data_IF_957369057215
#
_entry.id   IF_957369057215
#
_cell.length_a   1.000
_cell.length_b   1.000
_cell.length_c   1.000
_cell.angle_alpha   90.00
_cell.angle_beta   90.00
_cell.angle_gamma   90.00
#
_symmetry.space_group_name_H-M   'P 1'
#
loop_
_entity.id
_entity.type
_entity.pdbx_description
1 polymer ?
#
# COMPACT_ATOMS: atom_id res chain seq x y z
N UNK A 1 -14.13 -12.53 17.97
CA UNK A 1 -12.98 -13.56 17.31
C UNK A 1 -11.49 -13.09 18.20
N UNK A 2 -10.49 -13.66 18.58
CA UNK A 2 -9.34 -13.00 18.60
C UNK A 2 -8.69 -13.24 17.56
N UNK A 3 -8.14 -11.89 17.07
CA UNK A 3 -7.43 -12.37 15.92
C UNK A 3 -5.75 -11.43 16.17
N UNK A 4 -4.78 -12.07 16.15
CA UNK A 4 -3.46 -11.65 15.86
C UNK A 4 -2.95 -11.19 14.12
N UNK A 5 -2.58 -9.99 14.38
CA UNK A 5 -1.92 -9.82 13.19
C UNK A 5 -0.32 -9.73 13.55
N UNK A 6 0.04 -9.97 12.07
CA UNK A 6 1.49 -10.05 12.41
C UNK A 6 2.38 -9.69 11.51
N UNK A 7 3.30 -8.71 11.61
CA UNK A 7 4.44 -7.69 10.70
C UNK A 7 6.01 -8.14 11.00
N UNK A 8 6.65 -7.46 10.06
CA UNK A 8 7.74 -7.17 11.10
C UNK A 8 8.30 -5.55 11.43
N UNK A 9 7.44 -5.08 11.42
CA UNK A 9 7.54 -3.62 11.55
C UNK A 9 6.41 -2.72 11.25
N UNK A 10 6.16 -1.36 12.24
CA UNK A 10 5.08 -0.53 11.36
C UNK A 10 5.77 0.36 10.61
N UNK A 11 6.94 0.81 9.96
CA UNK A 11 7.56 1.72 9.20
C UNK A 11 6.42 2.43 8.33
N UNK A 12 6.91 2.94 7.22
CA UNK A 12 6.39 3.93 6.21
C UNK A 12 6.68 3.24 5.42
N UNK A 13 5.12 2.54 4.87
CA UNK A 13 5.01 1.82 3.93
C UNK A 13 3.52 1.56 3.77
N UNK A 14 3.19 1.23 2.40
CA UNK A 14 1.85 0.79 1.91
C UNK A 14 1.24 -0.05 2.66
N UNK A 15 2.35 -1.19 2.79
CA UNK A 15 1.98 -2.66 3.55
C UNK A 15 1.66 -1.93 5.02
N UNK A 16 1.73 -1.27 5.96
CA UNK A 16 2.19 -0.94 7.33
C UNK A 16 0.64 -0.34 7.35
N UNK A 17 0.82 0.52 6.78
CA UNK A 17 -0.77 1.84 6.67
C UNK A 17 -1.93 0.77 6.22
N UNK A 18 -1.84 -0.73 5.60
CA UNK A 18 -3.21 -1.40 5.02
C UNK A 18 -3.26 -2.06 6.38
N UNK A 19 -1.68 -2.51 7.16
CA UNK A 19 -2.27 -3.42 8.51
C UNK A 19 -3.19 -2.26 9.23
N UNK A 20 -2.51 -1.23 9.65
CA UNK A 20 -3.14 -0.51 10.67
C UNK A 20 -4.27 -0.35 10.54
N UNK A 21 -4.94 -0.09 9.33
CA UNK A 21 -6.45 0.29 9.03
C UNK A 21 -7.40 -1.09 9.00
N UNK A 22 -6.95 -1.93 8.62
CA UNK A 22 -7.35 -3.08 8.98
C UNK A 22 -7.33 -3.53 10.71
N UNK A 23 -6.58 -3.37 10.90
CA UNK A 23 -6.59 -3.84 12.61
C UNK A 23 -7.36 -2.87 13.17
N UNK A 24 -7.40 -1.70 13.11
CA UNK A 24 -8.26 -0.62 13.56
C UNK A 24 -9.66 -0.58 13.11
N UNK A 25 -10.17 -1.50 11.65
CA UNK A 25 -11.61 -1.87 11.51
C UNK A 25 -11.80 -3.32 12.10
N UNK A 26 -10.99 -3.93 12.03
CA UNK A 26 -11.19 -5.28 12.99
C UNK A 26 -11.78 -5.36 14.38
N UNK A 27 -10.30 -4.18 14.76
CA UNK A 27 -10.85 -4.13 16.43
C UNK A 27 -12.38 -3.54 17.04
N UNK A 28 -12.88 -3.27 15.77
CA UNK A 28 -14.20 -1.93 16.48
C UNK A 28 -15.32 -3.57 16.67
N UNK A 29 -15.14 -5.06 16.53
CA UNK A 29 -16.01 -6.17 16.94
C UNK A 29 -15.52 -7.33 16.79
N UNK A 30 -14.03 -6.95 17.27
CA UNK A 30 -12.94 -8.21 17.73
C UNK A 30 -12.00 -7.81 18.93
N UNK A 31 -11.52 -8.65 19.38
CA UNK A 31 -10.11 -8.74 19.95
C UNK A 31 -8.96 -8.92 19.13
N UNK A 32 -8.68 -7.69 18.62
CA UNK A 32 -7.20 -7.79 17.81
C UNK A 32 -6.10 -7.01 18.74
N UNK A 33 -5.26 -8.21 18.13
CA UNK A 33 -3.55 -7.85 18.49
C UNK A 33 -2.69 -7.63 17.38
N UNK A 34 -2.22 -6.44 17.22
CA UNK A 34 -1.20 -6.57 16.10
C UNK A 34 0.29 -6.73 16.95
N UNK A 35 1.19 -7.58 16.51
CA UNK A 35 2.33 -8.34 16.42
C UNK A 35 3.38 -7.75 15.73
N UNK A 36 4.60 -7.04 15.95
CA UNK A 36 5.29 -6.77 15.41
C UNK A 36 6.86 -7.69 15.60
N UNK A 37 7.91 -8.34 14.64
CA UNK A 37 8.53 -8.81 15.08
C UNK A 37 9.84 -8.40 15.12
N UNK A 38 10.64 -6.90 14.55
CA UNK A 38 11.71 -6.66 14.44
C UNK A 38 12.00 -5.77 15.97
N UNK A 39 12.98 -5.55 16.26
CA UNK A 39 12.94 -4.61 17.54
C UNK A 39 12.86 -3.48 17.05
N UNK A 40 11.67 -2.42 17.70
CA UNK A 40 11.28 -1.34 17.32
C UNK A 40 12.03 -0.22 18.08
N UNK A 41 13.32 -0.69 18.93
CA UNK A 41 13.89 0.32 19.43
C UNK A 41 14.88 0.84 19.07
N UNK A 42 15.73 -0.19 18.00
CA UNK A 42 16.62 0.20 17.17
C UNK A 42 16.86 1.72 16.24
N UNK A 43 14.91 1.77 15.45
CA UNK A 43 14.98 3.05 14.72
C UNK A 43 13.65 3.17 15.36
N UNK A 44 13.31 3.90 16.28
CA UNK A 44 11.90 3.98 16.65
C UNK A 44 11.04 4.90 15.65
N UNK A 45 11.63 6.15 15.12
CA UNK A 45 11.00 7.09 14.18
C UNK A 45 10.97 6.48 12.97
N UNK A 46 11.55 5.14 12.57
CA UNK A 46 11.52 4.49 11.40
C UNK A 46 10.21 3.43 11.50
N UNK A 47 10.47 2.25 12.91
CA UNK A 47 9.57 1.12 13.06
C UNK A 47 8.53 1.84 13.71
N UNK A 48 8.36 2.81 14.58
CA UNK A 48 7.26 2.65 14.77
C UNK A 48 6.18 3.58 14.15
N UNK A 49 6.55 3.83 12.62
CA UNK A 49 6.34 5.47 12.01
C UNK A 49 4.23 5.37 11.79
N UNK A 50 3.34 4.22 12.05
CA UNK A 50 2.08 3.87 11.97
C UNK A 50 1.60 3.59 13.57
N UNK A 51 2.49 3.64 14.46
CA UNK A 51 1.86 2.77 15.26
C UNK A 51 1.08 3.94 16.41
N UNK A 52 1.03 5.34 16.70
CA UNK A 52 0.34 5.95 16.53
C UNK A 52 -1.05 6.46 16.06
N UNK A 53 -1.19 5.62 14.81
CA UNK A 53 -2.28 5.45 14.40
C UNK A 53 -3.24 4.74 14.74
N UNK A 54 -2.64 3.66 15.99
CA UNK A 54 -3.71 2.82 16.16
C UNK A 54 -4.60 2.66 16.89
N UNK A 55 -5.86 2.34 16.72
CA UNK A 55 -6.94 2.58 17.77
C UNK A 55 -6.11 2.12 19.56
N UNK A 56 -7.40 2.29 20.11
CA UNK A 56 -7.27 2.01 21.31
C UNK A 56 -7.49 0.34 21.69
N UNK A 57 -8.34 -0.08 20.71
CA UNK A 57 -9.16 -0.77 20.30
C UNK A 57 -7.85 -2.28 20.20
N UNK A 58 -7.26 -1.54 19.25
CA UNK A 58 -6.28 -2.74 18.87
C UNK A 58 -4.86 -2.64 19.70
N UNK A 59 -4.86 -3.72 20.66
CA UNK A 59 -3.85 -4.09 21.59
C UNK A 59 -1.90 -4.24 20.32
N UNK A 60 -1.08 -3.38 20.69
CA UNK A 60 -0.01 -3.63 20.10
C UNK A 60 1.13 -4.14 20.78
N UNK A 61 2.21 -5.27 20.00
CA UNK A 61 2.78 -6.00 21.32
C UNK A 61 4.09 -6.46 20.08
N UNK A 62 4.93 -5.72 20.62
CA UNK A 62 6.59 -5.98 19.73
C UNK A 62 7.20 -6.96 20.90
N UNK A 63 8.08 -8.01 19.50
CA UNK A 63 8.49 -9.34 20.38
C UNK A 63 10.16 -9.08 20.68
N UNK A 64 10.65 -7.73 19.74
CA UNK A 64 12.04 -7.15 20.04
C UNK A 64 13.39 -8.28 19.04
N UNK A 65 12.57 -9.37 17.92
CA UNK A 65 13.42 -10.10 17.43
C UNK A 65 14.24 -9.65 16.54
N UNK A 66 16.09 -9.91 16.77
CA UNK A 66 17.08 -10.09 15.80
C UNK A 66 16.57 -9.80 14.33
N UNK A 67 17.18 -9.48 13.29
CA UNK A 67 16.58 -9.74 12.11
C UNK A 67 16.71 -10.93 11.26
N UNK A 68 18.10 -11.46 12.36
CA UNK A 68 18.66 -13.37 11.38
C UNK A 68 17.10 -13.89 11.66
N UNK A 69 16.93 -14.63 10.20
CA UNK A 69 16.09 -16.10 11.09
C UNK A 69 17.46 -17.03 11.86
N UNK A 70 16.64 -17.39 13.22
CA UNK A 70 16.89 -18.76 13.82
C UNK A 70 16.02 -19.58 14.33
N UNK A 71 16.65 -20.55 15.21
CA UNK A 71 15.47 -21.28 16.07
C UNK A 71 14.91 -20.54 17.07
N UNK A 72 15.70 -19.66 17.53
CA UNK A 72 15.25 -19.29 18.71
C UNK A 72 14.33 -18.30 18.52
N UNK A 73 14.07 -17.76 17.08
CA UNK A 73 13.45 -16.55 17.05
C UNK A 73 12.06 -17.35 16.54
N UNK A 74 11.96 -18.50 15.66
CA UNK A 74 10.72 -19.26 15.69
C UNK A 74 10.22 -19.99 16.80
N UNK A 75 10.98 -20.63 17.71
CA UNK A 75 10.34 -20.86 19.41
C UNK A 75 9.82 -19.85 19.94
N UNK A 76 10.73 -17.99 19.85
CA UNK A 76 9.64 -17.25 20.50
C UNK A 76 8.10 -16.75 20.20
N UNK A 77 8.49 -16.80 18.65
CA UNK A 77 7.23 -16.60 17.82
C UNK A 77 5.99 -17.59 18.31
N UNK A 78 6.53 -19.13 18.31
CA UNK A 78 5.46 -20.25 18.83
C UNK A 78 4.78 -19.75 19.65
N UNK A 79 5.54 -19.67 20.91
CA UNK A 79 5.77 -19.86 22.67
C UNK A 79 4.47 -18.45 22.45
N UNK A 80 4.75 -17.44 21.63
CA UNK A 80 4.09 -16.18 22.29
C UNK A 80 2.73 -17.04 21.48
N UNK A 81 2.47 -16.96 20.03
CA UNK A 81 1.08 -17.53 19.55
C UNK A 81 0.38 -18.38 20.49
N UNK A 82 1.04 -19.66 21.07
CA UNK A 82 0.48 -21.05 22.27
C UNK A 82 -0.12 -20.15 22.95
N UNK A 83 0.88 -19.08 23.93
CA UNK A 83 0.37 -18.27 24.75
C UNK A 83 -0.82 -17.78 24.63
N UNK A 84 -0.89 -16.81 23.74
CA UNK A 84 -2.01 -15.85 23.02
C UNK A 84 -3.19 -16.77 22.67
N UNK A 85 -3.21 -17.95 22.53
CA UNK A 85 -3.86 -18.58 22.09
C UNK A 85 -5.13 -18.05 20.79
N UNK A 86 -5.29 -17.09 19.71
CA UNK A 86 -5.66 -16.86 18.92
C UNK A 86 -6.87 -17.64 18.47
N UNK A 87 -7.66 -17.29 17.71
CA UNK A 87 -8.48 -17.65 16.76
C UNK A 87 -7.90 -18.12 14.77
N UNK A 88 -7.07 -16.77 14.87
CA UNK A 88 -6.52 -16.43 13.62
C UNK A 88 -5.05 -16.06 13.71
N UNK A 89 -4.19 -16.14 13.21
CA UNK A 89 -3.39 -15.69 13.08
C UNK A 89 -3.07 -15.49 11.31
N UNK A 90 -3.11 -14.00 11.44
CA UNK A 90 -3.00 -13.03 10.17
C UNK A 90 -1.87 -12.45 9.34
N UNK A 91 -1.23 -13.03 8.63
CA UNK A 91 0.51 -12.88 8.35
C UNK A 91 0.91 -11.76 7.31
N UNK A 92 1.52 -11.13 7.37
CA UNK A 92 1.56 -10.16 6.29
C UNK A 92 3.34 -9.79 5.91
N UNK A 93 3.40 -9.57 4.55
CA UNK A 93 4.67 -9.22 4.54
C UNK A 93 5.28 -10.54 4.00
N UNK A 94 6.17 -10.44 2.90
CA UNK A 94 6.79 -11.89 2.27
C UNK A 94 8.20 -12.09 3.74
N UNK A 95 7.78 -13.64 3.79
CA UNK A 95 9.28 -14.44 4.32
C UNK A 95 8.28 -14.30 5.81
N UNK A 96 7.06 -13.58 6.60
CA UNK A 96 6.49 -14.10 7.33
C UNK A 96 5.93 -15.37 7.89
N UNK A 97 5.81 -16.35 6.57
CA UNK A 97 5.15 -17.76 7.00
C UNK A 97 6.61 -18.45 7.53
N UNK A 98 8.32 -18.21 7.20
CA UNK A 98 8.97 -19.10 8.03
C UNK A 98 9.47 -18.76 9.31
N UNK A 99 8.85 -17.45 9.40
CA UNK A 99 9.17 -17.24 11.39
C UNK A 99 7.62 -17.83 12.12
N UNK A 100 6.39 -18.03 11.41
CA UNK A 100 5.52 -18.75 12.13
C UNK A 100 5.46 -20.41 11.46
N UNK A 101 6.09 -20.92 10.92
CA UNK A 101 6.39 -22.57 10.17
C UNK A 101 6.35 -22.92 11.35
N UNK A 102 6.88 -22.89 12.55
CA UNK A 102 7.03 -24.07 13.91
C UNK A 102 5.31 -23.89 14.45
N UNK A 103 4.71 -22.78 14.76
CA UNK A 103 3.73 -22.55 15.23
C UNK A 103 2.46 -23.25 14.20
N UNK A 104 2.47 -22.95 12.95
CA UNK A 104 1.83 -23.46 11.73
C UNK A 104 1.82 -24.82 12.20
N UNK A 105 2.96 -25.36 12.40
CA UNK A 105 3.01 -26.64 12.23
C UNK A 105 2.03 -27.36 13.39
N UNK A 106 2.70 -26.86 14.89
CA UNK A 106 2.03 -27.12 15.73
C UNK A 106 0.71 -27.27 16.21
N UNK A 107 0.15 -26.02 15.67
CA UNK A 107 -1.18 -25.09 15.95
C UNK A 107 -2.22 -25.19 14.93
N UNK A 108 -1.86 -25.52 13.51
CA UNK A 108 -2.57 -25.27 12.33
C UNK A 108 -3.93 -25.70 12.49
N UNK A 109 -4.03 -26.98 12.96
CA UNK A 109 -5.15 -27.75 13.10
C UNK A 109 -6.49 -26.93 14.00
N UNK A 110 -6.08 -25.95 14.79
CA UNK A 110 -6.83 -25.41 16.01
C UNK A 110 -6.86 -24.05 16.08
N UNK A 111 -5.61 -23.28 14.90
CA UNK A 111 -5.87 -22.18 14.39
C UNK A 111 -5.89 -21.86 12.96
N UNK A 112 -6.63 -20.79 12.40
CA UNK A 112 -6.55 -20.45 11.30
C UNK A 112 -5.26 -19.87 10.74
N UNK A 113 -4.33 -20.11 9.84
CA UNK A 113 -3.35 -18.97 9.42
C UNK A 113 -3.81 -18.69 8.42
N UNK A 114 -3.41 -17.60 8.25
CA UNK A 114 -3.81 -16.63 6.64
C UNK A 114 -2.28 -15.97 6.04
N UNK A 115 -2.14 -15.63 4.94
CA UNK A 115 -1.37 -14.87 4.47
C UNK A 115 -1.50 -13.96 3.55
N UNK A 116 -1.73 -13.10 3.34
CA UNK A 116 -2.11 -12.24 2.51
C UNK A 116 -0.49 -11.48 1.35
N UNK A 117 -0.59 -11.48 0.33
CA UNK A 117 0.38 -11.96 -0.42
C UNK A 117 0.33 -10.48 -1.15
N UNK A 118 1.26 -9.64 -0.56
CA UNK A 118 0.86 -7.60 -0.91
C UNK A 118 1.74 -7.36 -2.27
N UNK A 119 2.41 -8.22 -2.87
CA UNK A 119 3.51 -7.86 -3.93
C UNK A 119 3.37 -8.97 -5.03
N UNK A 120 3.62 -8.06 -5.97
CA UNK A 120 3.88 -9.28 -7.61
C UNK A 120 4.66 -10.63 -7.34
N UNK A 121 4.18 -11.83 -7.62
CA UNK A 121 4.52 -12.81 -6.83
C UNK A 121 5.69 -13.33 -7.87
N UNK A 122 5.70 -12.92 -9.05
CA UNK A 122 6.88 -13.14 -10.55
C UNK A 122 7.74 -12.34 -9.82
N UNK A 123 7.87 -11.49 -8.90
CA UNK A 123 9.32 -10.34 -9.12
C UNK A 123 9.73 -9.87 -7.84
N UNK A 124 9.05 -11.05 -6.62
CA UNK A 124 9.63 -10.95 -5.46
C UNK A 124 9.79 -12.16 -4.83
N UNK A 125 10.36 -13.05 -4.32
CA UNK A 125 10.36 -14.35 -4.23
C UNK A 125 11.05 -15.57 -4.55
N UNK A 126 12.25 -14.93 -5.01
CA UNK A 126 13.38 -16.01 -5.11
C UNK A 126 14.35 -17.12 -4.39
N UNK A 127 13.56 -16.81 -3.19
CA UNK A 127 14.08 -17.88 -2.39
C UNK A 127 13.34 -19.85 -2.71
N UNK A 128 14.47 -20.66 -2.89
CA UNK A 128 13.99 -22.02 -3.01
C UNK A 128 13.35 -22.41 -1.61
N UNK A 129 13.74 -22.04 -0.35
CA UNK A 129 13.08 -21.75 0.70
C UNK A 129 11.65 -21.52 1.30
N UNK A 130 11.52 -20.32 0.61
CA UNK A 130 10.10 -19.71 0.68
C UNK A 130 9.35 -20.49 0.09
N UNK A 131 9.45 -20.94 -1.00
CA UNK A 131 8.59 -21.59 -2.15
C UNK A 131 8.03 -23.02 -1.78
N UNK A 132 9.41 -23.54 -0.92
CA UNK A 132 8.84 -24.56 -0.73
C UNK A 132 7.78 -24.97 0.58
N UNK A 133 8.74 -24.06 1.98
CA UNK A 133 7.74 -23.57 2.85
C UNK A 133 6.06 -23.15 2.11
N UNK A 134 6.07 -22.61 1.78
CA UNK A 134 4.61 -22.06 0.82
C UNK A 134 3.81 -23.25 -0.03
N UNK A 135 4.65 -24.00 -0.89
CA UNK A 135 3.67 -24.80 -1.32
C UNK A 135 3.67 -25.80 -0.33
N UNK A 136 4.42 -26.42 0.14
CA UNK A 136 4.08 -27.49 1.18
C UNK A 136 2.50 -27.10 2.11
N UNK A 137 3.11 -25.65 2.89
CA UNK A 137 2.12 -25.14 3.82
C UNK A 137 0.76 -25.24 3.14
N UNK A 138 0.44 -24.88 1.83
CA UNK A 138 -0.58 -24.40 1.04
C UNK A 138 -1.14 -25.85 0.86
N UNK A 139 -0.25 -27.06 0.30
CA UNK A 139 -0.76 -28.08 -0.54
C UNK A 139 -1.34 -28.70 1.06
N UNK A 140 -1.12 -29.00 2.24
CA UNK A 140 -1.80 -29.32 3.34
C UNK A 140 -2.97 -28.45 4.16
N UNK A 141 -2.95 -27.45 3.32
CA UNK A 141 -3.92 -26.43 3.33
C UNK A 141 -4.10 -26.02 5.09
N UNK A 142 -3.02 -25.69 5.61
CA UNK A 142 -2.34 -25.36 6.89
C UNK A 142 -2.00 -23.74 6.70
N UNK A 143 -2.35 -23.32 5.52
CA UNK A 143 -2.14 -21.31 5.47
C UNK A 143 -3.26 -21.76 4.66
N UNK A 144 -4.37 -20.37 4.41
CA UNK A 144 -5.12 -19.93 3.85
C UNK A 144 -4.65 -18.77 2.68
N UNK A 145 -4.54 -18.55 1.54
CA UNK A 145 -4.10 -17.03 1.27
C UNK A 145 -4.87 -16.24 0.51
N UNK A 146 -4.38 -14.89 0.86
CA UNK A 146 -4.92 -13.90 0.50
C UNK A 146 -4.39 -13.13 -1.12
N UNK A 147 -4.73 -13.51 -1.84
CA UNK A 147 -4.54 -12.08 -3.05
C UNK A 147 -5.38 -10.60 -3.13
N UNK A 148 -4.36 -9.67 -2.84
CA UNK A 148 -4.76 -8.46 -3.30
C UNK A 148 -5.12 -7.81 -4.53
N UNK A 149 -4.98 -8.14 -5.29
CA UNK A 149 -4.91 -8.41 -6.97
C UNK A 149 -5.54 -9.14 -7.95
N UNK A 150 -6.25 -9.68 -8.96
CA UNK A 150 -6.44 -10.38 -9.87
C UNK A 150 -5.84 -11.18 -10.17
N UNK A 151 -4.73 -10.27 -10.51
CA UNK A 151 -3.07 -10.78 -11.76
C UNK A 151 -2.52 -11.67 -10.08
N UNK A 152 -2.06 -11.41 -8.89
CA UNK A 152 -1.75 -12.10 -7.81
C UNK A 152 -3.03 -13.30 -7.58
N UNK A 153 -3.53 -13.49 -7.51
CA UNK A 153 -5.03 -14.62 -7.51
C UNK A 153 -4.98 -15.28 -8.43
N UNK A 154 -4.41 -15.14 -9.94
CA UNK A 154 -4.41 -15.79 -10.85
C UNK A 154 -2.62 -16.74 -11.28
N UNK A 155 -1.48 -15.91 -10.34
CA UNK A 155 -0.68 -16.34 -10.27
C UNK A 155 -0.51 -17.23 -9.40
N UNK A 156 -1.26 -17.06 -8.04
CA UNK A 156 -1.20 -17.58 -6.71
C UNK A 156 -2.03 -19.40 -7.14
N UNK A 157 -3.26 -19.45 -7.84
CA UNK A 157 -3.48 -20.83 -8.60
C UNK A 157 -2.90 -21.35 -9.12
N UNK A 158 -1.81 -20.47 -9.72
CA UNK A 158 -1.07 -21.13 -11.21
C UNK A 158 -0.15 -21.75 -10.00
N UNK A 159 0.71 -21.62 -9.22
CA UNK A 159 1.94 -21.62 -8.57
C UNK A 159 1.41 -22.76 -6.79
N UNK A 160 0.20 -22.26 -6.42
CA UNK A 160 -0.04 -23.00 -5.22
C UNK A 160 -1.41 -23.99 -6.18
N UNK A 161 -1.81 -24.49 -6.66
CA UNK A 161 -3.17 -24.93 -7.66
C UNK A 161 -4.01 -25.63 -6.22
N UNK A 162 -3.64 -26.23 -5.23
CA UNK A 162 -4.15 -26.90 -4.52
C UNK A 162 -4.58 -26.16 -2.87
N UNK A 163 -3.91 -24.61 -2.90
CA UNK A 163 -4.42 -24.17 -1.86
C UNK A 163 -5.72 -23.62 -1.46
N UNK A 164 -5.79 -23.09 -0.35
CA UNK A 164 -7.32 -22.10 -0.15
C UNK A 164 -7.26 -20.59 -0.66
N UNK A 165 -7.20 -20.24 -1.50
CA UNK A 165 -7.15 -18.92 -1.75
C UNK A 165 -8.59 -18.09 -1.84
N UNK A 166 -7.99 -17.23 -1.83
CA UNK A 166 -9.38 -15.74 -1.89
C UNK A 166 -9.04 -14.37 -2.38
N UNK A 167 -9.55 -14.04 -3.20
CA UNK A 167 -9.47 -12.42 -4.06
C UNK A 167 -10.09 -11.35 -2.96
N UNK A 168 -9.24 -10.80 -2.13
CA UNK A 168 -9.96 -9.50 -1.35
C UNK A 168 -9.22 -7.88 -1.74
N UNK A 169 -9.82 -6.97 -2.15
CA UNK A 169 -8.96 -5.96 -2.90
C UNK A 169 -8.77 -5.42 -1.01
N UNK A 170 -7.23 -4.81 -1.56
CA UNK A 170 -7.10 -4.03 -0.27
C UNK A 170 -8.13 -2.96 -0.24
N UNK A 171 -8.04 -2.27 1.18
CA UNK A 171 -8.90 -1.46 1.22
C UNK A 171 -8.43 -0.37 2.20
N UNK A 172 -8.87 0.76 2.01
CA UNK A 172 -8.14 2.42 2.75
C UNK A 172 -9.66 2.89 3.85
N UNK A 173 -8.69 3.23 5.06
CA UNK A 173 -9.39 4.43 5.42
C UNK A 173 -9.97 5.20 4.74
N UNK A 174 -11.28 6.06 5.13
CA UNK A 174 -11.61 7.51 4.80
C UNK A 174 -10.47 8.42 4.83
N UNK A 175 -10.22 9.24 3.68
CA UNK A 175 -9.13 10.29 4.03
C UNK A 175 -9.57 11.19 4.54
N UNK A 176 -9.07 11.84 5.62
CA UNK A 176 -9.52 13.17 6.32
C UNK A 176 -8.38 14.40 6.17
N UNK A 177 -9.14 15.27 5.94
CA UNK A 177 -8.61 16.59 6.40
C UNK A 177 -8.16 16.86 7.95
N UNK A 178 -6.84 17.22 8.07
CA UNK A 178 -6.36 17.99 9.59
C UNK A 178 -6.54 19.47 9.63
N UNK A 179 -5.93 19.65 10.85
CA UNK A 179 -6.12 21.21 11.41
C UNK A 179 -5.20 21.82 10.85
N UNK A 180 -4.19 21.14 9.90
CA UNK A 180 -2.66 21.96 8.60
C UNK A 180 -3.71 21.73 7.49
N UNK A 181 -4.84 21.70 6.91
CA UNK A 181 -5.03 21.78 5.94
C UNK A 181 -5.21 23.13 5.01
N UNK A 182 -5.77 24.35 5.98
CA UNK A 182 -5.43 25.63 5.01
C UNK A 182 -4.31 26.56 5.27
N UNK A 183 -3.13 25.48 5.99
CA UNK A 183 -1.59 25.53 5.53
C UNK A 183 -1.05 25.31 4.57
N UNK A 184 -1.55 23.83 4.15
CA UNK A 184 -1.24 23.23 3.10
C UNK A 184 -1.76 23.23 1.69
N UNK A 185 -2.91 24.27 2.18
CA UNK A 185 -3.40 25.26 1.27
C UNK A 185 -2.70 26.54 0.57
N UNK A 186 -2.34 27.03 1.69
CA UNK A 186 -1.57 27.94 1.35
C UNK A 186 -0.06 27.98 0.30
N UNK A 187 0.45 26.34 1.22
CA UNK A 187 1.71 26.15 0.79
C UNK A 187 1.37 25.98 -0.76
N UNK A 188 0.75 24.90 -0.84
CA UNK A 188 0.40 24.71 -2.66
C UNK A 188 -0.05 25.57 -3.52
N UNK A 189 -0.86 27.02 -3.06
CA UNK A 189 -1.19 27.69 -3.74
C UNK A 189 0.09 28.71 -4.52
N UNK A 190 1.65 28.82 -3.29
CA UNK A 190 2.51 29.49 -3.94
C UNK A 190 3.60 28.73 -4.46
N UNK A 191 2.90 27.56 -5.17
CA UNK A 191 3.40 26.47 -6.28
C UNK A 191 2.86 27.13 -7.30
N UNK A 192 1.34 27.34 -7.75
CA UNK A 192 0.89 28.18 -8.40
C UNK A 192 1.10 29.62 -9.51
N UNK A 193 1.53 29.41 -10.80
CA UNK A 193 1.89 30.57 -11.35
C UNK A 193 0.45 31.65 -11.72
N UNK A 194 -0.64 31.12 -11.77
CA UNK A 194 -1.82 31.26 -11.82
C UNK A 194 -2.87 30.78 -11.13
N UNK A 195 -4.50 31.44 -10.90
CA UNK A 195 -5.45 30.60 -10.67
C UNK A 195 -5.72 29.00 -11.55
N UNK A 196 -5.28 29.24 -12.87
CA UNK A 196 -5.90 28.25 -13.39
C UNK A 196 -4.85 26.73 -13.66
N UNK A 197 -3.42 27.28 -12.66
CA UNK A 197 -2.79 26.35 -12.76
C UNK A 197 -3.03 25.01 -12.40
N UNK A 198 -3.12 23.09 -12.74
CA UNK A 198 -3.36 22.41 -12.42
C UNK A 198 -1.91 21.56 -11.27
N UNK A 199 -3.01 21.51 -10.17
CA UNK A 199 -1.97 20.67 -9.09
C UNK A 199 -1.88 19.07 -9.59
N UNK A 200 -0.80 18.72 -9.74
CA UNK A 200 -0.46 17.33 -9.93
C UNK A 200 0.30 16.91 -8.73
N UNK A 201 -0.20 15.29 -8.02
CA UNK A 201 0.12 15.36 -6.90
C UNK A 201 0.63 13.70 -6.78
N UNK A 202 2.10 13.41 -6.59
CA UNK A 202 2.45 12.16 -6.63
C UNK A 202 3.13 11.81 -5.05
N UNK A 203 2.67 10.66 -4.89
CA UNK A 203 2.99 10.29 -3.21
C UNK A 203 3.50 8.72 -3.50
N UNK A 204 5.06 9.02 -2.89
CA UNK A 204 5.49 7.37 -3.19
C UNK A 204 6.82 7.61 -2.45
N UNK A 205 7.63 6.91 -1.98
CA UNK A 205 9.19 7.05 -1.10
C UNK A 205 10.16 7.32 -2.52
N UNK A 206 11.31 7.54 -2.51
CA UNK A 206 12.07 7.68 -3.58
C UNK A 206 12.65 6.14 -4.12
N UNK A 207 12.34 5.66 -4.72
CA UNK A 207 12.60 3.98 -5.14
C UNK A 207 12.71 3.92 -6.45
N UNK A 208 13.55 3.53 -7.66
CA UNK A 208 13.93 2.69 -8.45
C UNK A 208 12.45 2.12 -9.08
N UNK A 209 11.72 1.03 -8.12
CA UNK A 209 10.07 0.44 -8.74
C UNK A 209 9.30 1.99 -8.75
N UNK A 210 9.56 2.84 -8.14
CA UNK A 210 8.16 4.14 -8.53
C UNK A 210 8.73 4.88 -9.82
N UNK A 211 10.09 4.45 -10.57
CA UNK A 211 10.75 5.12 -11.45
C UNK A 211 10.28 6.99 -11.24
N UNK A 212 10.71 7.41 -10.69
CA UNK A 212 10.38 9.06 -10.53
C UNK A 212 11.30 9.83 -11.80
N UNK A 213 11.95 9.03 -12.27
CA UNK A 213 12.63 9.63 -14.02
C UNK A 213 11.60 9.88 -14.72
N UNK A 214 10.78 9.09 -15.27
CA UNK A 214 9.53 8.86 -15.75
C UNK A 214 8.61 10.11 -15.60
N UNK A 215 7.85 10.47 -13.81
CA UNK A 215 7.47 10.92 -13.52
C UNK A 215 7.97 12.74 -13.92
N UNK A 216 9.35 12.65 -13.51
CA UNK A 216 9.97 14.43 -13.66
C UNK A 216 10.23 14.12 -15.01
N UNK A 217 10.15 13.80 -15.97
CA UNK A 217 10.70 13.90 -17.32
C UNK A 217 9.08 14.15 -18.25
N UNK A 218 8.34 13.15 -17.81
CA UNK A 218 6.57 13.77 -18.03
C UNK A 218 6.49 15.15 -17.87
N UNK A 219 6.24 15.44 -16.55
CA UNK A 219 6.45 16.62 -16.12
C UNK A 219 6.94 17.58 -16.50
N UNK A 220 8.05 17.47 -16.84
CA UNK A 220 8.96 18.80 -17.86
C UNK A 220 8.63 18.62 -19.14
N UNK A 221 8.28 17.31 -19.60
CA UNK A 221 7.68 17.68 -21.21
C UNK A 221 6.50 18.17 -21.80
N UNK A 222 5.39 18.00 -20.51
CA UNK A 222 4.76 18.99 -20.38
C UNK A 222 4.40 20.51 -20.10
N UNK A 223 5.06 20.88 -19.40
CA UNK A 223 5.46 22.16 -18.54
C UNK A 223 6.04 23.07 -19.88
N UNK A 224 7.26 22.17 -20.68
CA UNK A 224 7.85 22.82 -21.69
C UNK A 224 7.33 22.88 -22.72
N UNK A 225 6.04 22.13 -23.08
CA UNK A 225 4.73 22.35 -24.17
C UNK A 225 3.85 23.23 -23.72
N UNK A 226 3.96 24.32 -22.59
CA UNK A 226 2.86 25.07 -22.29
C UNK A 226 2.13 24.43 -21.50
N UNK A 227 1.66 23.04 -20.94
CA UNK A 227 0.22 22.63 -20.24
C UNK A 227 0.82 23.52 -18.65
N UNK A 228 0.04 24.66 -18.41
CA UNK A 228 -0.36 25.02 -16.88
C UNK A 228 -0.13 24.05 -15.79
N UNK A 229 0.74 23.49 -15.46
CA UNK A 229 0.49 22.99 -14.11
C UNK A 229 2.01 22.95 -13.05
N UNK A 230 1.65 22.90 -11.93
CA UNK A 230 2.97 22.41 -10.63
C UNK A 230 2.66 20.73 -10.70
N UNK A 231 3.83 20.07 -10.38
CA UNK A 231 3.54 18.86 -9.62
C UNK A 231 4.51 19.18 -8.27
N UNK A 232 3.91 18.19 -7.24
CA UNK A 232 4.09 18.29 -6.06
C UNK A 232 4.59 16.87 -5.72
N UNK A 233 5.50 16.66 -5.11
CA UNK A 233 6.06 14.96 -5.30
C UNK A 233 6.57 14.86 -3.40
N UNK A 234 5.24 13.82 -2.98
CA UNK A 234 5.40 13.97 -1.41
C UNK A 234 5.81 12.90 -1.19
N UNK A 235 7.16 12.26 -0.32
CA UNK A 235 7.84 10.85 -0.09
C UNK A 235 9.44 10.96 0.91
N UNK A 236 9.66 9.77 1.34
CA UNK A 236 10.90 10.09 1.42
C UNK A 236 12.23 9.41 1.10
N UNK A 237 13.58 9.87 1.55
CA UNK A 237 14.21 9.42 0.39
C UNK A 237 15.01 10.08 -1.05
N UNK A 238 13.92 11.58 -0.69
CA UNK A 238 14.58 12.74 -1.91
C UNK A 238 15.94 13.34 -1.49
N UNK A 239 16.65 12.88 -0.16
CA UNK A 239 18.04 13.56 0.40
C UNK A 239 19.12 12.43 -0.41
N UNK A 240 18.59 11.20 -1.01
CA UNK A 240 19.18 10.15 -1.24
C UNK A 240 20.43 10.66 -2.39
N UNK A 241 21.75 10.43 -3.21
CA UNK A 241 21.99 10.51 -4.05
C UNK A 241 21.39 10.57 -5.04
N UNK A 242 20.24 9.19 -5.59
CA UNK A 242 19.36 9.21 -6.40
C UNK A 242 17.97 10.02 -6.31
N UNK A 243 17.86 10.41 -5.26
CA UNK A 243 17.35 12.12 -5.18
C UNK A 243 17.55 13.10 -5.31
N UNK A 244 18.78 13.42 -5.00
CA UNK A 244 18.93 14.83 -5.94
C UNK A 244 19.00 14.72 -7.39
N UNK A 245 19.93 13.71 -7.88
CA UNK A 245 19.88 13.56 -9.30
C UNK A 245 18.46 13.61 -9.78
N UNK A 246 17.30 13.42 -9.31
CA UNK A 246 16.12 14.02 -9.82
C UNK A 246 15.49 15.28 -9.59
N UNK A 247 16.02 16.03 -8.69
CA UNK A 247 15.99 17.42 -8.18
C UNK A 247 16.54 17.99 -9.48
N UNK A 248 17.59 17.81 -9.35
CA UNK A 248 18.47 18.32 -10.57
C UNK A 248 17.94 18.35 -12.27
N UNK A 249 17.07 17.16 -12.47
CA UNK A 249 16.24 17.30 -13.53
C UNK A 249 14.79 17.88 -13.67
N UNK A 250 14.49 18.47 -12.66
CA UNK A 250 13.51 18.86 -12.47
C UNK A 250 13.22 20.52 -12.58
N UNK A 251 12.19 21.13 -13.66
CA UNK A 251 12.19 22.52 -13.34
C UNK A 251 11.48 23.30 -12.51
N UNK A 252 11.56 24.43 -12.01
CA UNK A 252 11.24 25.38 -11.19
C UNK A 252 9.25 25.23 -11.00
N UNK A 253 8.18 24.41 -11.76
CA UNK A 253 7.74 24.22 -11.21
C UNK A 253 7.28 22.13 -10.60
N UNK A 254 8.40 21.82 -10.15
CA UNK A 254 8.37 20.23 -9.46
C UNK A 254 8.81 20.77 -8.31
N UNK A 255 7.87 20.48 -7.38
CA UNK A 255 8.55 20.51 -5.72
C UNK A 255 8.53 19.01 -4.84
N UNK A 256 9.73 19.07 -4.01
CA UNK A 256 9.92 17.70 -3.51
C UNK A 256 9.80 18.50 -1.85
N UNK A 257 8.23 18.11 -1.13
CA UNK A 257 8.57 18.21 -0.52
C UNK A 257 9.01 17.53 0.95
N UNK A 258 9.14 15.75 0.94
CA UNK A 258 9.76 15.20 1.91
C UNK A 258 8.40 14.32 2.08
N UNK A 259 8.72 13.74 2.92
CA UNK A 259 7.65 12.45 3.64
C UNK A 259 6.83 13.79 4.67
N UNK A 260 5.12 13.53 4.12
CA UNK A 260 4.30 13.98 4.90
C UNK A 260 2.87 12.86 5.91
N UNK A 261 3.07 13.49 7.32
CA UNK A 261 1.79 12.81 7.50
C UNK A 261 0.52 12.94 7.64
N UNK A 262 0.14 13.92 6.83
CA UNK A 262 -1.13 14.66 6.56
C UNK A 262 -1.10 14.91 5.03
N UNK A 263 -1.16 13.52 4.29
CA UNK A 263 -1.10 13.20 2.70
C UNK A 263 -2.59 13.34 2.33
N UNK A 264 -4.20 13.28 3.40
CA UNK A 264 -5.08 14.03 2.85
C UNK A 264 -5.51 15.25 2.82
N UNK A 265 -4.59 16.19 3.50
CA UNK A 265 -4.57 17.76 3.19
C UNK A 265 -3.87 17.81 1.42
N UNK A 266 -3.19 17.56 0.72
CA UNK A 266 -2.29 17.28 -0.13
C UNK A 266 -3.47 16.91 -1.53
N UNK A 267 -4.06 15.65 -1.22
CA UNK A 267 -4.58 15.04 -1.85
C UNK A 267 -6.07 16.07 -2.04
N UNK A 268 -6.83 16.41 -1.17
CA UNK A 268 -7.66 17.75 -1.07
C UNK A 268 -7.47 18.84 -2.25
N UNK A 269 -6.32 19.26 -2.45
CA UNK A 269 -6.04 20.01 -2.58
C UNK A 269 -5.30 19.82 -4.38
N UNK A 270 -5.24 18.88 -4.50
CA UNK A 270 -4.70 18.15 -5.71
C UNK A 270 -6.01 18.49 -7.31
N UNK A 271 -5.09 18.75 -8.07
CA UNK A 271 -6.11 18.10 -9.35
C UNK A 271 -6.29 16.64 -9.75
N UNK A 272 -5.25 16.46 -9.97
CA UNK A 272 -4.77 15.20 -10.59
C UNK A 272 -3.52 14.41 -9.47
N UNK A 273 -4.08 13.04 -9.23
CA UNK A 273 -2.94 12.18 -8.75
C UNK A 273 -2.31 11.32 -10.06
N UNK A 274 -1.12 11.25 -9.52
CA UNK A 274 -0.24 10.32 -10.74
C UNK A 274 0.76 9.53 -10.12
N UNK A 275 0.49 8.09 -10.93
CA UNK A 275 2.10 7.46 -10.17
C UNK A 275 2.42 6.80 -11.59
N UNK A 276 4.18 6.65 -11.46
CA UNK A 276 5.00 6.68 -12.44
C UNK A 276 5.42 4.90 -12.49
N UNK A 277 5.38 4.04 -11.32
CA UNK A 277 5.76 3.09 -10.90
C UNK A 277 5.92 1.79 -12.65
N UNK A 278 7.22 1.30 -11.80
CA UNK A 278 7.45 -0.21 -12.71
C UNK A 278 6.83 -1.39 -12.42
N UNK A 279 6.39 -1.40 -11.21
CA UNK A 279 5.96 -2.66 -10.58
C UNK A 279 5.39 -2.01 -9.43
N UNK A 280 3.97 -2.57 -9.36
CA UNK A 280 2.80 -2.36 -8.06
C UNK A 280 2.33 -3.73 -7.87
N UNK A 281 1.63 -4.07 -6.30
CA UNK A 281 0.96 -4.98 -6.14
C UNK A 281 -0.65 -4.56 -6.14
N UNK A 282 -0.97 -3.34 -5.17
CA UNK A 282 -2.31 -2.64 -5.05
C UNK A 282 -1.76 -1.16 -4.76
N UNK A 283 -1.43 -0.47 -4.76
CA UNK A 283 -0.71 1.07 -4.45
C UNK A 283 -1.64 1.69 -3.70
N UNK A 284 -1.62 1.98 -2.16
CA UNK A 284 -2.51 2.51 -1.68
C UNK A 284 -2.32 4.16 -1.39
N UNK A 285 -1.77 4.59 -2.19
CA UNK A 285 -1.63 6.08 -2.52
C UNK A 285 -2.62 6.47 -3.88
N UNK A 286 -2.70 5.38 -4.68
CA UNK A 286 -3.89 5.35 -5.76
C UNK A 286 -5.04 5.13 -5.05
N UNK A 287 -5.30 4.31 -3.92
CA UNK A 287 -6.68 3.78 -3.51
C UNK A 287 -6.95 5.44 -2.69
N UNK A 288 -6.07 5.66 -1.58
CA UNK A 288 -6.19 7.45 -0.99
C UNK A 288 -6.60 8.45 -1.87
N UNK A 289 -5.83 8.42 -3.50
CA UNK A 289 -6.52 9.87 -4.35
C UNK A 289 -7.97 8.99 -4.68
N UNK A 290 -8.24 8.21 -5.25
CA UNK A 290 -9.39 7.61 -5.30
C UNK A 290 -11.05 7.61 -4.25
N UNK A 291 -10.00 7.27 -2.82
CA UNK A 291 -11.54 7.92 -2.30
C UNK A 291 -11.33 9.18 -1.86
N UNK A 292 -10.01 10.00 -2.07
CA UNK A 292 -10.74 11.84 -1.81
C UNK A 292 -11.56 11.86 -3.04
N UNK A 293 -11.49 11.23 -4.41
CA UNK A 293 -12.45 12.14 -5.39
C UNK A 293 -11.66 12.86 -6.61
N UNK A 294 -10.05 12.11 -5.93
CA UNK A 294 -8.98 12.87 -7.50
C UNK A 294 -8.83 12.27 -8.49
N UNK A 295 -8.99 12.60 -9.46
CA UNK A 295 -8.65 12.13 -10.70
C UNK A 295 -7.33 11.65 -10.84
N UNK A 296 -6.98 10.19 -11.81
CA UNK A 296 -6.38 9.45 -11.55
C UNK A 296 -5.44 9.08 -13.08
N UNK A 297 -3.83 9.24 -12.95
CA UNK A 297 -3.26 8.47 -13.98
C UNK A 297 -2.12 7.70 -13.22
N UNK A 298 -1.63 6.90 -14.00
CA UNK A 298 -1.17 5.61 -13.65
C UNK A 298 -0.10 4.87 -14.95
N UNK A 299 0.77 4.58 -14.74
CA UNK A 299 1.62 3.66 -15.34
C UNK A 299 0.51 2.44 -15.27
N UNK A 300 0.45 0.85 -16.48
CA UNK A 300 -0.07 0.20 -16.46
C UNK A 300 0.53 -1.23 -15.60
N UNK A 301 0.48 -1.14 -14.37
CA UNK A 301 0.85 -1.27 -13.27
C UNK A 301 -0.38 -1.97 -12.93
N UNK A 302 0.18 -3.69 -12.37
CA UNK A 302 -1.02 -4.21 -11.14
C UNK A 302 -1.70 -3.96 -10.56
N UNK A 303 -2.75 -3.98 -9.82
CA UNK A 303 -3.72 -2.55 -9.36
C UNK A 303 -3.96 -1.45 -9.66
N UNK A 304 -3.17 -0.75 -10.49
CA UNK A 304 -3.62 0.46 -11.12
C UNK A 304 -4.53 0.19 -12.09
N UNK A 305 -4.58 -1.70 -12.76
CA UNK A 305 -5.65 -1.69 -14.14
C UNK A 305 -6.63 -2.25 -13.53
N UNK A 306 -6.91 -2.49 -11.75
CA UNK A 306 -8.04 -3.07 -11.50
C UNK A 306 -8.70 -1.33 -10.49
N UNK A 307 -8.30 -0.66 -10.78
CA UNK A 307 -8.47 0.64 -10.10
C UNK A 307 -9.03 1.77 -10.72
N UNK A 308 -8.03 2.16 -11.96
CA UNK A 308 -8.29 2.78 -12.96
C UNK A 308 -9.35 2.61 -14.49
N UNK A 309 -10.76 2.78 -14.31
CA UNK A 309 -11.80 2.34 -15.01
C UNK A 309 -11.87 3.28 -16.26
N UNK A 310 -11.04 4.13 -16.99
CA UNK A 310 -10.98 5.04 -17.79
C UNK A 310 -11.90 6.20 -17.69
N UNK A 311 -13.15 6.66 -16.50
CA UNK A 311 -14.15 7.73 -16.28
C UNK A 311 -13.22 8.34 -14.91
N UNK A 312 -12.32 7.73 -14.01
CA UNK A 312 -11.66 8.20 -12.57
C UNK A 312 -10.76 8.68 -13.20
N UNK A 313 -9.68 8.19 -14.15
CA UNK A 313 -8.70 8.36 -14.29
C UNK A 313 -8.37 7.89 -15.45
N UNK A 314 -6.75 7.92 -16.09
CA UNK A 314 -6.23 7.00 -17.54
C UNK A 314 -4.93 6.46 -17.39
N UNK A 315 -4.40 5.22 -17.82
CA UNK A 315 -3.58 4.31 -17.53
C UNK A 315 -2.93 4.73 -18.71
N UNK A 316 -1.42 5.03 -18.69
CA UNK A 316 -0.50 5.44 -19.89
C UNK A 316 -0.75 3.89 -20.82
N UNK A 317 -0.45 4.24 -22.38
CA UNK A 317 -0.26 3.09 -22.84
C UNK A 317 0.98 2.01 -23.14
N UNK A 318 2.16 2.65 -22.52
CA UNK A 318 3.51 2.41 -22.09
C UNK A 318 4.00 2.81 -20.86
N UNK A 319 4.89 2.34 -20.98
CA UNK A 319 5.92 2.72 -19.55
C UNK A 319 7.10 4.15 -20.02
N UNK A 320 6.50 4.20 -21.76
CA UNK A 320 7.31 5.38 -22.28
C UNK A 320 7.24 6.39 -21.98
N UNK A 321 8.39 7.61 -22.11
CA UNK A 321 7.95 9.03 -21.71
C UNK A 321 6.86 9.89 -22.52
N UNK A 322 6.57 9.75 -23.77
CA UNK A 322 5.21 9.93 -24.39
C UNK A 322 4.06 9.87 -24.01
N UNK A 323 3.86 8.45 -23.97
CA UNK A 323 2.72 7.71 -23.58
C UNK A 323 2.62 8.16 -22.21
N UNK A 324 3.29 7.98 -21.00
CA UNK A 324 2.51 8.80 -19.72
C UNK A 324 2.27 10.37 -19.76
N UNK A 325 3.42 11.32 -20.30
CA UNK A 325 2.94 12.74 -20.52
C UNK A 325 1.69 12.49 -21.28
N UNK A 326 1.36 12.18 -22.63
CA UNK A 326 -0.32 11.71 -23.33
C UNK A 326 -1.22 11.46 -21.82
N UNK A 327 -0.71 11.03 -21.09
CA UNK A 327 -2.20 10.35 -20.53
C UNK A 327 -2.68 11.33 -19.51
N UNK A 328 -1.24 11.80 -19.00
CA UNK A 328 -1.28 13.18 -18.02
C UNK A 328 -1.60 14.01 -18.76
N UNK A 329 -1.20 14.56 -19.40
CA UNK A 329 -1.80 16.10 -20.49
C UNK A 329 -3.53 15.86 -20.23
N UNK A 330 -4.36 14.29 -21.45
CA UNK A 330 -5.40 14.26 -21.08
C UNK A 330 -5.95 14.26 -19.94
N UNK A 331 -5.92 13.72 -18.93
CA UNK A 331 -6.60 14.40 -17.56
C UNK A 331 -6.41 15.64 -16.65
N UNK A 332 -5.41 16.38 -17.54
CA UNK A 332 -5.33 17.81 -17.16
C UNK A 332 -6.35 18.38 -17.72
N UNK A 333 -6.08 18.16 -19.14
CA UNK A 333 -6.82 18.88 -20.13
C UNK A 333 -8.52 18.90 -19.97
N UNK A 334 -8.92 17.80 -19.43
CA UNK A 334 -10.41 17.21 -19.08
C UNK A 334 -10.88 16.87 -17.48
N UNK A 335 -9.87 17.37 -16.36
CA UNK A 335 -9.95 17.43 -15.43
C UNK A 335 -11.66 17.76 -14.41
N UNK A 336 -12.14 18.45 -15.18
CA UNK A 336 -13.59 18.66 -14.54
C UNK A 336 -14.42 17.48 -14.98
N UNK A 337 -14.49 17.05 -15.93
CA UNK A 337 -15.25 15.62 -16.23
C UNK A 337 -14.17 14.43 -15.61
N UNK A 338 -12.79 14.33 -15.35
CA UNK A 338 -12.68 13.20 -14.52
C UNK A 338 -13.22 13.04 -12.96
N UNK A 339 -13.17 14.42 -12.55
CA UNK A 339 -13.13 15.10 -11.31
C UNK A 339 -14.47 14.69 -10.78
N UNK A 340 -15.68 15.34 -11.64
CA UNK A 340 -16.57 14.66 -11.23
C UNK A 340 -16.93 13.12 -11.50
N UNK A 341 -16.64 12.46 -12.52
CA UNK A 341 -16.47 10.80 -12.29
C UNK A 341 -15.80 10.32 -10.94
N UNK A 342 -14.86 10.55 -10.80
CA UNK A 342 -14.28 10.43 -9.13
C UNK A 342 -14.65 10.48 -8.33
N UNK A 343 -15.34 11.69 -7.96
CA UNK A 343 -16.38 12.11 -6.91
C UNK A 343 -17.47 11.37 -6.88
N UNK A 344 -18.40 10.93 -8.25
CA UNK A 344 -19.56 10.08 -8.01
C UNK A 344 -19.02 8.14 -7.85
N UNK A 345 -17.97 7.73 -7.93
CA UNK A 345 -16.98 6.69 -8.11
C UNK A 345 -16.51 6.67 -6.10
N UNK A 346 -16.82 7.75 -5.37
CA UNK A 346 -16.28 7.50 -4.15
C UNK A 346 -17.00 6.57 -2.83
N UNK A 347 -18.69 6.87 -3.19
CA UNK A 347 -19.43 6.16 -2.60
C UNK A 347 -19.82 4.97 -2.14
N UNK A 348 -19.19 4.09 -2.88
CA UNK A 348 -19.73 2.21 -3.27
C UNK A 348 -18.59 1.78 -3.53
N UNK A 349 -17.12 1.99 -3.68
CA UNK A 349 -15.73 1.73 -3.65
C UNK A 349 -15.89 0.28 -2.89
N UNK A 350 -15.40 -0.61 -3.79
CA UNK A 350 -14.90 -1.93 -3.56
C UNK A 350 -13.82 -1.67 -2.19
N UNK A 351 -13.03 -0.46 -2.63
CA UNK A 351 -11.43 -0.39 -1.99
C UNK A 351 -11.86 -0.28 -0.61
N UNK A 352 -12.89 0.45 0.35
CA UNK A 352 -13.21 0.81 1.68
C UNK A 352 -12.64 -0.35 2.55
N UNK A 353 -12.23 0.02 3.59
CA UNK A 353 -11.65 -0.84 4.26
C UNK A 353 -12.24 -1.50 5.03
N UNK A 354 -13.72 -1.02 5.51
CA UNK A 354 -14.83 -1.44 6.02
C UNK A 354 -15.01 -2.54 5.27
N UNK A 355 -15.31 -2.72 3.44
CA UNK A 355 -15.50 -3.78 3.27
C UNK A 355 -14.47 -4.80 2.51
N UNK A 356 -13.07 -4.54 3.28
CA UNK A 356 -12.12 -5.34 2.97
C UNK A 356 -12.02 -5.85 4.48
N UNK A 357 -12.39 -5.72 5.81
CA UNK A 357 -12.70 -6.20 6.83
C UNK A 357 -13.77 -7.20 7.08
N UNK A 358 -15.09 -6.72 6.19
CA UNK A 358 -15.78 -7.48 5.95
C UNK A 358 -15.47 -9.09 5.39
N UNK A 359 -14.74 -8.57 3.87
CA UNK A 359 -14.44 -10.01 3.46
C UNK A 359 -13.29 -10.91 4.00
N UNK A 360 -12.46 -10.60 4.84
CA UNK A 360 -11.48 -10.67 5.48
C UNK A 360 -12.22 -11.49 6.66
N UNK A 361 -13.32 -11.01 7.65
CA UNK A 361 -14.10 -12.20 8.35
C UNK A 361 -14.58 -13.00 8.08
N UNK A 362 -15.55 -12.81 6.62
CA UNK A 362 -15.92 -14.52 6.08
C UNK A 362 -14.74 -15.33 5.48
N UNK A 363 -13.71 -14.51 4.96
CA UNK A 363 -13.04 -15.94 5.00
C UNK A 363 -12.29 -16.71 6.44
N UNK A 364 -11.68 -15.92 7.21
CA UNK A 364 -11.48 -16.40 8.70
C UNK A 364 -12.59 -17.12 9.21
N UNK A 365 -13.58 -17.38 8.76
CA UNK A 365 -14.99 -18.34 9.46
C UNK A 365 -14.88 -19.43 8.20
N UNK A 366 -14.18 -19.44 7.55
CA UNK A 366 -14.67 -20.66 6.15
C UNK A 366 -14.08 -21.80 7.08
N UNK A 367 -14.92 -22.67 6.83
CA UNK A 367 -14.40 -24.26 6.93
C UNK A 367 -13.79 -24.66 6.00
N UNK A 368 -12.06 -25.26 6.06
CA UNK A 368 -11.46 -25.87 5.31
C UNK A 368 -11.73 -26.99 4.97
#
# INVERSE_FOLDING_TARGET
MKILQITFSLSSGGLERFIVDLSNELGKTNAVTLLTLKDDKVNPQQSQFYKFDLSDKVKYVNLGLSQKYSPLNLWKVYRYIKKFNPDVVHMHAVGMPKFCMLANWLLGRKITFVQTIHSDMRNGYSSFVYDFVHATLGRMRMIRFAAISDTNFKDLHRIYPHSLAEFINNGRAPIKRTDKFDEVTKEINSFKKDCNTKVVLHVARCHPQKNQHLLVGGANLLIKKGVNMTLVVLGSGFDSEAGAKLKSMACDSIHFLGPKTNVGDYLYNADVFTLSSSIEGMPISLLEAMLSGVPMVSTPVCGAVDVIDGKNGVLSKSFELEDYANALRTVIENNELYKKHALEGMGDSPYTIKRCAEKYMEFYKRKG
#
